data_IF_421870745467
#
_entry.id   IF_421870745467
#
_cell.length_a   1.000
_cell.length_b   1.000
_cell.length_c   1.000
_cell.angle_alpha   90.00
_cell.angle_beta   90.00
_cell.angle_gamma   90.00
#
_symmetry.space_group_name_H-M   'P 1'
#
loop_
_entity.id
_entity.type
_entity.pdbx_description
1 polymer ?
#
# COMPACT_ATOMS: atom_id res chain seq x y z
N UNK A 1 -20.01 -32.52 -14.66
CA UNK A 1 -18.58 -31.98 -14.55
C UNK A 1 -18.16 -31.46 -13.60
N UNK A 2 -17.92 -31.42 -12.91
CA UNK A 2 -17.32 -30.73 -11.83
C UNK A 2 -16.39 -29.82 -12.39
N UNK A 3 -16.58 -28.75 -12.14
CA UNK A 3 -15.47 -27.76 -12.49
C UNK A 3 -14.51 -27.95 -11.40
N UNK A 4 -13.17 -28.37 -11.53
CA UNK A 4 -11.86 -28.58 -10.97
C UNK A 4 -11.91 -27.05 -10.10
N UNK A 5 -11.53 -26.96 -9.06
CA UNK A 5 -12.03 -25.39 -8.10
C UNK A 5 -10.43 -25.54 -8.34
N UNK A 6 -9.79 -24.03 -8.51
CA UNK A 6 -8.84 -23.45 -8.48
C UNK A 6 -8.16 -23.11 -6.82
N UNK A 7 -6.41 -23.42 -6.67
CA UNK A 7 -6.26 -23.14 -5.38
C UNK A 7 -5.86 -21.71 -5.27
N UNK A 8 -6.26 -21.14 -3.83
CA UNK A 8 -5.76 -20.18 -3.74
C UNK A 8 -4.57 -20.07 -2.57
N UNK A 9 -3.70 -18.88 -2.71
CA UNK A 9 -2.76 -19.04 -1.62
C UNK A 9 -3.08 -17.71 -0.41
N UNK A 10 -2.54 -18.01 0.67
CA UNK A 10 -2.47 -16.78 1.78
C UNK A 10 -1.11 -15.85 1.28
N UNK A 11 -1.15 -14.56 1.35
CA UNK A 11 -0.51 -13.72 1.03
C UNK A 11 0.75 -13.58 2.15
N UNK A 12 0.16 -14.07 3.81
CA UNK A 12 0.61 -13.73 4.92
C UNK A 12 1.12 -14.47 5.23
N UNK A 13 0.57 -16.04 5.00
CA UNK A 13 0.88 -16.76 5.60
C UNK A 13 1.09 -18.35 4.77
N UNK A 14 1.15 -17.80 3.61
CA UNK A 14 1.32 -19.11 2.80
C UNK A 14 0.32 -20.18 2.50
N UNK A 15 -0.41 -20.79 3.79
CA UNK A 15 -1.58 -21.58 3.40
C UNK A 15 -2.73 -21.51 2.08
N UNK A 16 -2.64 -22.67 1.57
CA UNK A 16 -3.16 -22.91 0.35
C UNK A 16 -4.99 -23.59 0.80
N UNK A 17 -5.83 -23.20 -0.34
CA UNK A 17 -7.26 -23.46 0.13
C UNK A 17 -7.78 -24.29 -1.31
N UNK A 18 -8.68 -24.53 -1.49
CA UNK A 18 -9.77 -24.45 -2.78
C UNK A 18 -10.78 -23.14 -2.36
N UNK A 19 -10.40 -23.08 -3.70
CA UNK A 19 -11.48 -21.63 -4.13
C UNK A 19 -13.04 -21.93 -4.29
N UNK A 20 -13.82 -21.32 -3.41
CA UNK A 20 -14.96 -21.46 -3.34
C UNK A 20 -15.77 -20.26 -4.06
N UNK A 21 -16.90 -20.58 -4.51
CA UNK A 21 -17.60 -19.53 -5.52
C UNK A 21 -18.48 -18.94 -3.76
N UNK A 22 -18.31 -17.32 -3.92
CA UNK A 22 -19.14 -16.74 -2.26
C UNK A 22 -20.79 -16.25 -3.10
N UNK A 23 -21.38 -16.60 -1.99
CA UNK A 23 -22.91 -15.53 -2.29
C UNK A 23 -22.78 -14.65 -1.95
N UNK A 24 -23.45 -13.42 -2.61
CA UNK A 24 -23.51 -12.30 -1.84
C UNK A 24 -23.39 -11.64 -0.34
N UNK A 25 -22.29 -11.21 -0.28
CA UNK A 25 -22.24 -10.37 1.60
C UNK A 25 -21.38 -11.63 1.90
N UNK A 26 -21.02 -12.33 1.19
CA UNK A 26 -20.02 -13.71 2.02
C UNK A 26 -18.33 -13.07 1.78
N UNK A 27 -17.29 -13.79 2.58
CA UNK A 27 -16.21 -13.20 2.97
C UNK A 27 -15.05 -13.87 3.16
N UNK A 28 -14.33 -14.45 2.07
CA UNK A 28 -13.35 -15.80 2.62
C UNK A 28 -11.73 -15.63 3.58
N UNK A 29 -12.09 -15.77 4.70
CA UNK A 29 -11.11 -15.51 5.20
C UNK A 29 -10.16 -17.00 5.53
N UNK A 30 -8.58 -16.83 6.04
CA UNK A 30 -7.58 -17.01 5.87
C UNK A 30 -7.64 -18.13 7.65
N UNK A 31 -7.55 -19.27 7.94
CA UNK A 31 -7.81 -20.29 8.39
C UNK A 31 -6.76 -19.71 9.34
N UNK A 32 -5.41 -19.67 9.31
CA UNK A 32 -4.12 -19.84 10.08
C UNK A 32 -3.76 -18.22 10.79
N UNK A 33 -4.04 -16.94 9.76
CA UNK A 33 -3.99 -15.95 10.29
C UNK A 33 -5.04 -14.50 10.11
N UNK A 34 -6.06 -15.10 9.86
CA UNK A 34 -7.54 -14.33 9.61
C UNK A 34 -7.33 -13.54 8.98
N UNK A 35 -6.16 -13.43 7.79
CA UNK A 35 -6.43 -12.24 6.94
C UNK A 35 -7.54 -12.68 5.89
N UNK A 36 -7.81 -11.66 4.77
CA UNK A 36 -9.14 -11.95 4.23
C UNK A 36 -8.27 -12.09 2.85
N UNK A 37 -9.00 -13.26 2.37
CA UNK A 37 -8.57 -13.94 1.24
C UNK A 37 -9.09 -13.37 -0.08
N UNK A 38 -10.62 -13.33 -0.17
CA UNK A 38 -10.69 -12.18 -1.35
C UNK A 38 -12.81 -12.59 -0.62
N UNK A 39 -13.59 -11.25 -1.22
CA UNK A 39 -14.77 -11.19 -0.96
C UNK A 39 -15.68 -10.68 -2.22
N UNK A 40 -16.95 -10.99 -1.89
CA UNK A 40 -17.70 -11.13 -3.00
C UNK A 40 -17.73 -10.14 -3.75
N UNK A 41 -18.02 -9.71 -5.34
CA UNK A 41 -18.15 -8.26 -5.70
C UNK A 41 -19.05 -8.86 -6.99
N UNK A 42 -20.29 -8.00 -6.91
CA UNK A 42 -21.03 -7.99 -7.69
C UNK A 42 -20.70 -6.81 -9.10
N UNK A 43 -19.59 -6.21 -8.87
CA UNK A 43 -19.39 -5.35 -10.31
C UNK A 43 -18.67 -6.73 -11.37
N UNK A 44 -19.77 -6.02 -12.71
CA UNK A 44 -18.89 -6.85 -14.01
C UNK A 44 -17.86 -6.03 -14.34
N UNK A 45 -16.64 -6.52 -15.38
CA UNK A 45 -15.64 -6.38 -15.85
C UNK A 45 -16.31 -5.13 -16.73
N UNK A 46 -16.98 -4.74 -17.91
CA UNK A 46 -17.72 -3.32 -18.23
C UNK A 46 -18.23 -2.54 -16.91
N UNK A 47 -18.66 -2.72 -15.61
CA UNK A 47 -18.81 -1.93 -14.82
C UNK A 47 -17.94 -1.10 -14.14
N UNK A 48 -16.79 -1.99 -13.81
CA UNK A 48 -15.25 -1.66 -13.69
C UNK A 48 -14.46 -0.81 -14.37
N UNK A 49 -14.92 -1.40 -15.70
CA UNK A 49 -14.34 -0.43 -16.63
C UNK A 49 -15.15 1.22 -17.25
N UNK A 50 -16.31 1.38 -16.80
CA UNK A 50 -17.27 2.52 -16.31
C UNK A 50 -16.48 3.33 -15.60
N UNK A 51 -15.94 2.47 -14.08
CA UNK A 51 -15.68 3.45 -13.12
C UNK A 51 -14.04 3.89 -13.26
N UNK A 52 -13.28 2.85 -13.84
CA UNK A 52 -12.32 4.07 -14.69
C UNK A 52 -12.86 4.68 -15.84
N UNK A 53 -13.05 4.80 -16.48
CA UNK A 53 -13.37 5.62 -17.44
C UNK A 53 -13.88 7.37 -16.44
N UNK A 54 -14.97 7.38 -15.98
CA UNK A 54 -15.20 7.73 -14.59
C UNK A 54 -14.36 8.66 -13.78
N UNK A 55 -13.58 7.67 -13.67
CA UNK A 55 -11.93 8.40 -12.82
C UNK A 55 -11.56 8.99 -13.40
N UNK A 56 -11.51 8.69 -14.57
CA UNK A 56 -10.18 9.81 -15.72
C UNK A 56 -11.26 10.97 -16.00
N UNK A 57 -12.01 10.44 -16.10
CA UNK A 57 -12.87 12.34 -16.06
C UNK A 57 -12.58 13.13 -15.24
N UNK A 58 -12.94 12.59 -14.15
CA UNK A 58 -12.77 13.22 -12.90
C UNK A 58 -11.47 13.24 -12.41
N UNK A 59 -10.71 12.46 -12.53
CA UNK A 59 -9.16 13.13 -12.70
C UNK A 59 -8.68 14.63 -13.31
N UNK A 60 -9.25 14.24 -14.91
CA UNK A 60 -9.14 15.58 -15.43
C UNK A 60 -9.68 17.06 -15.11
N UNK A 61 -11.01 16.73 -14.52
CA UNK A 61 -11.82 17.99 -13.73
C UNK A 61 -10.85 18.21 -12.31
N UNK A 62 -10.61 17.31 -11.75
CA UNK A 62 -9.91 17.68 -10.55
C UNK A 62 -8.78 18.60 -10.36
N UNK A 63 -7.93 18.14 -11.55
CA UNK A 63 -6.72 18.54 -12.03
C UNK A 63 -6.53 20.11 -12.40
N UNK A 64 -8.17 20.42 -13.38
CA UNK A 64 -8.15 21.33 -14.01
C UNK A 64 -8.45 23.15 -13.04
N UNK A 65 -9.20 22.74 -12.08
CA UNK A 65 -10.00 23.24 -11.16
C UNK A 65 -9.58 23.43 -10.00
N UNK A 66 -9.58 25.25 -9.15
CA UNK A 66 -8.07 25.20 -7.71
C UNK A 66 -9.10 24.09 -6.66
N UNK A 67 -7.60 23.96 -6.02
CA UNK A 67 -8.52 23.46 -4.90
C UNK A 67 -8.41 23.81 -3.85
N UNK A 68 -8.26 24.66 -3.36
CA UNK A 68 -8.68 26.33 -2.40
C UNK A 68 -8.18 27.56 -3.07
N UNK A 69 -9.17 28.25 -3.00
CA UNK A 69 -9.16 30.19 -3.10
C UNK A 69 -8.44 30.62 -1.77
N UNK A 70 -8.09 31.35 -1.82
CA UNK A 70 -7.61 32.42 -0.25
C UNK A 70 -7.60 34.08 -1.10
N UNK A 71 -7.96 34.67 -0.34
CA UNK A 71 -8.22 35.94 -0.23
C UNK A 71 -7.35 36.52 0.86
N UNK A 72 -7.19 37.86 0.43
CA UNK A 72 -6.10 38.47 1.34
C UNK A 72 -6.13 40.01 1.31
N UNK A 73 -6.42 40.56 1.73
CA UNK A 73 -6.45 42.00 1.73
C UNK A 73 -6.81 42.61 -0.33
N UNK A 74 -7.85 42.06 -0.34
CA UNK A 74 -8.41 42.13 -2.33
C UNK A 74 -7.79 41.11 -3.06
N UNK A 75 -6.20 40.65 -2.67
CA UNK A 75 -5.42 40.02 -3.75
C UNK A 75 -6.67 38.54 -3.75
N UNK A 76 -6.86 38.00 -4.46
CA UNK A 76 -6.98 36.68 -4.61
C UNK A 76 -6.10 35.76 -4.71
N UNK A 77 -5.75 34.49 -4.15
CA UNK A 77 -4.89 33.53 -4.68
C UNK A 77 -5.09 32.47 -4.77
N UNK A 78 -5.74 31.66 -6.04
CA UNK A 78 -6.22 30.12 -5.83
C UNK A 78 -4.76 28.99 -6.11
N UNK A 79 -4.98 28.05 -5.82
CA UNK A 79 -4.18 26.88 -5.81
C UNK A 79 -4.57 25.52 -5.92
N UNK A 80 -4.35 24.89 -7.59
CA UNK A 80 -4.34 23.53 -8.18
C UNK A 80 -3.23 22.57 -7.62
N UNK A 81 -3.14 21.23 -7.35
CA UNK A 81 -2.27 20.55 -7.34
C UNK A 81 -0.97 20.89 -8.09
N UNK A 82 -1.12 21.36 -9.37
CA UNK A 82 -0.30 21.11 -10.44
C UNK A 82 0.24 23.05 -9.88
N UNK A 83 -0.48 23.70 -9.49
CA UNK A 83 0.23 25.26 -9.28
C UNK A 83 0.96 24.57 -8.13
N UNK A 84 1.03 23.91 -7.29
CA UNK A 84 1.66 23.71 -5.96
C UNK A 84 3.30 22.70 -6.12
N UNK A 85 2.74 22.15 -7.42
CA UNK A 85 3.99 21.60 -7.69
C UNK A 85 5.31 22.54 -8.81
N UNK A 86 4.59 23.24 -9.35
CA UNK A 86 5.15 24.17 -10.09
C UNK A 86 5.70 25.54 -9.30
N UNK A 87 4.73 25.73 -8.24
CA UNK A 87 5.95 26.93 -7.69
C UNK A 87 6.94 26.39 -6.51
N UNK A 88 6.57 25.20 -6.15
CA UNK A 88 7.71 24.72 -5.39
C UNK A 88 9.22 23.99 -5.98
N UNK A 89 8.71 23.61 -7.38
CA UNK A 89 10.11 23.59 -8.44
C UNK A 89 10.87 24.76 -9.00
N UNK A 90 9.88 26.09 -9.36
CA UNK A 90 10.76 27.39 -9.13
C UNK A 90 11.06 27.61 -7.76
N UNK A 91 10.83 27.11 -6.68
CA UNK A 91 11.65 27.30 -5.18
C UNK A 91 13.03 26.68 -5.14
N UNK A 92 13.32 26.05 -6.24
CA UNK A 92 14.56 25.07 -6.03
C UNK A 92 14.47 23.83 -5.40
N UNK A 93 13.06 23.55 -4.79
CA UNK A 93 12.71 22.21 -4.00
C UNK A 93 12.31 20.79 -5.10
N UNK A 94 13.22 21.17 -5.87
CA UNK A 94 12.79 19.87 -6.63
C UNK A 94 12.64 18.65 -6.46
N UNK A 95 13.04 18.30 -5.34
CA UNK A 95 13.22 16.50 -4.57
C UNK A 95 11.13 16.83 -4.09
N UNK A 96 10.92 17.46 -3.25
CA UNK A 96 9.52 17.84 -3.08
C UNK A 96 8.55 18.05 -3.91
N UNK A 97 9.21 18.56 -4.83
CA UNK A 97 8.03 18.26 -6.25
C UNK A 97 7.78 16.95 -6.88
N UNK A 98 8.67 16.65 -7.41
CA UNK A 98 9.12 15.33 -8.15
C UNK A 98 8.36 14.18 -7.35
N UNK A 99 8.47 14.80 -6.03
CA UNK A 99 7.55 13.20 -4.96
C UNK A 99 6.08 14.00 -5.56
N UNK A 100 5.60 14.62 -4.63
CA UNK A 100 4.60 14.92 -4.98
C UNK A 100 3.79 14.83 -6.55
N UNK A 101 4.70 15.42 -7.18
CA UNK A 101 4.03 15.29 -8.88
C UNK A 101 4.35 13.66 -8.97
N UNK A 102 5.01 13.20 -8.77
CA UNK A 102 5.03 11.38 -8.95
C UNK A 102 3.51 11.09 -8.07
N UNK A 103 3.06 11.15 -6.72
CA UNK A 103 2.54 10.52 -5.81
C UNK A 103 1.01 11.20 -5.90
N UNK A 104 1.07 12.21 -6.21
CA UNK A 104 -0.04 12.81 -6.88
C UNK A 104 -1.08 12.80 -7.85
N UNK A 105 0.36 13.18 -9.10
CA UNK A 105 -0.19 13.34 -10.31
C UNK A 105 0.15 12.12 -11.57
N UNK A 106 1.26 11.83 -11.29
CA UNK A 106 1.46 10.99 -12.69
C UNK A 106 1.57 9.50 -11.98
N UNK A 107 1.22 8.70 -10.70
CA UNK A 107 1.13 7.75 -10.73
C UNK A 107 -0.37 7.26 -10.62
N UNK A 108 -1.12 8.21 -10.01
CA UNK A 108 -2.65 8.00 -10.50
C UNK A 108 -3.19 8.20 -12.04
N UNK A 109 -2.47 8.78 -12.60
CA UNK A 109 -2.96 8.65 -14.11
C UNK A 109 -2.43 7.80 -15.04
N UNK A 110 -0.98 7.15 -14.40
CA UNK A 110 -0.33 5.79 -15.25
C UNK A 110 -1.25 4.52 -14.37
N UNK A 111 -1.69 4.19 -13.58
CA UNK A 111 -2.73 3.66 -12.51
C UNK A 111 -3.89 3.51 -13.42
N UNK A 112 -4.55 4.67 -13.93
CA UNK A 112 -6.34 4.66 -14.24
C UNK A 112 -6.12 4.31 -16.03
N UNK A 113 -4.63 4.99 -16.82
CA UNK A 113 -4.04 4.76 -17.87
C UNK A 113 -4.30 2.65 -18.08
N UNK A 114 -3.37 2.44 -17.31
CA UNK A 114 -3.34 1.22 -17.18
C UNK A 114 -4.16 0.26 -17.14
N UNK A 115 -5.00 0.29 -15.93
CA UNK A 115 -6.41 -0.01 -15.75
C UNK A 115 -7.40 -0.31 -17.25
N UNK A 116 -7.47 1.09 -17.55
CA UNK A 116 -8.44 0.85 -18.67
C UNK A 116 -7.98 0.44 -19.96
N UNK A 117 -6.31 0.12 -19.91
CA UNK A 117 -5.89 -0.54 -21.00
C UNK A 117 -6.38 -1.96 -20.83
N UNK A 118 -6.20 -2.43 -19.50
CA UNK A 118 -6.76 -3.77 -19.07
C UNK A 118 -7.82 -4.26 -19.42
N UNK A 119 -8.92 -3.59 -18.61
CA UNK A 119 -10.03 -3.39 -18.69
C UNK A 119 -10.99 -3.05 -20.08
N UNK A 120 -10.68 -3.01 -21.13
CA UNK A 120 -11.43 -2.16 -22.27
C UNK A 120 -11.63 -3.84 -22.97
N UNK A 121 -10.05 -4.50 -23.34
CA UNK A 121 -10.26 -5.75 -24.00
C UNK A 121 -10.56 -6.91 -23.20
N UNK A 122 -10.62 -6.86 -21.88
CA UNK A 122 -10.71 -8.11 -21.14
C UNK A 122 -12.79 -7.81 -20.93
N UNK A 123 -13.47 -6.89 -20.83
CA UNK A 123 -14.61 -6.70 -21.06
C UNK A 123 -15.17 -7.00 -22.23
N UNK A 124 -14.27 -7.46 -23.44
CA UNK A 124 -14.51 -8.03 -24.87
C UNK A 124 -14.00 -9.13 -24.76
N UNK A 125 -14.18 -9.73 -23.60
CA UNK A 125 -13.63 -11.53 -24.12
C UNK A 125 -12.03 -11.33 -24.63
N UNK A 126 -11.05 -10.91 -24.62
CA UNK A 126 -9.96 -10.73 -25.45
C UNK A 126 -8.59 -10.27 -24.41
N UNK A 127 -7.90 -11.29 -24.09
CA UNK A 127 -6.50 -10.66 -23.82
C UNK A 127 -5.68 -9.79 -24.13
N UNK A 128 -5.69 -8.66 -23.26
CA UNK A 128 -4.63 -7.43 -23.66
C UNK A 128 -3.65 -7.69 -23.62
N UNK A 129 -2.97 -6.91 -24.96
CA UNK A 129 -1.49 -6.99 -25.84
C UNK A 129 -0.63 -7.14 -24.25
N UNK A 130 0.87 -7.86 -24.23
CA UNK A 130 1.24 -7.18 -23.02
C UNK A 130 0.55 -7.29 -21.42
N UNK A 131 -0.30 -8.82 -21.46
CA UNK A 131 -0.58 -8.04 -20.18
C UNK A 131 -0.31 -8.79 -18.94
N UNK A 132 0.55 -9.67 -19.12
CA UNK A 132 1.41 -10.34 -18.26
C UNK A 132 2.12 -8.49 -17.42
N UNK A 133 3.37 -7.65 -18.14
CA UNK A 133 3.79 -6.89 -18.21
C UNK A 133 2.62 -5.73 -16.85
N UNK A 134 1.33 -5.26 -17.65
CA UNK A 134 0.27 -4.49 -17.12
C UNK A 134 -0.03 -5.25 -15.57
N UNK A 135 0.35 -6.29 -15.20
CA UNK A 135 -0.21 -6.72 -13.68
C UNK A 135 1.21 -6.69 -13.02
N UNK A 136 2.41 -6.83 -13.50
CA UNK A 136 3.86 -6.22 -12.94
C UNK A 136 3.33 -5.11 -12.69
N UNK A 137 3.61 -3.95 -13.27
CA UNK A 137 3.45 -2.70 -13.37
C UNK A 137 2.75 -2.18 -12.55
N UNK A 138 1.02 -2.57 -12.17
CA UNK A 138 0.00 -2.53 -11.19
C UNK A 138 0.17 -3.14 -10.16
N UNK A 139 0.99 -4.00 -9.86
CA UNK A 139 1.24 -4.65 -8.52
C UNK A 139 2.04 -3.68 -8.13
N UNK A 140 3.34 -3.06 -8.59
CA UNK A 140 4.39 -1.79 -8.54
C UNK A 140 3.42 -0.32 -8.60
N UNK A 141 2.93 0.08 -9.04
CA UNK A 141 1.77 1.02 -9.29
C UNK A 141 0.95 0.97 -7.79
N UNK A 142 0.07 0.31 -7.72
CA UNK A 142 -0.80 0.41 -6.58
C UNK A 142 -0.89 0.71 -5.38
N UNK A 143 0.09 -0.01 -4.56
CA UNK A 143 0.51 1.25 -3.81
C UNK A 143 1.00 2.29 -3.19
N UNK A 144 1.38 2.97 -4.31
CA UNK A 144 2.02 4.19 -4.11
C UNK A 144 1.11 5.42 -4.65
N UNK A 145 -0.67 4.99 -5.13
CA UNK A 145 -1.29 5.85 -5.58
C UNK A 145 -1.96 6.67 -4.19
N UNK A 146 -1.46 7.83 -3.73
CA UNK A 146 -1.89 8.75 -2.70
C UNK A 146 -2.95 9.42 -2.78
N UNK A 147 -3.57 9.90 -3.65
CA UNK A 147 -4.53 10.38 -3.74
C UNK A 147 -5.62 10.41 -2.61
N UNK A 148 -5.89 9.90 -1.84
CA UNK A 148 -6.59 9.48 -0.60
C UNK A 148 -6.27 10.47 0.44
N UNK A 149 -4.91 10.51 0.37
CA UNK A 149 -3.99 11.41 1.54
C UNK A 149 -3.64 12.52 1.00
N UNK A 150 -3.68 12.72 -0.07
CA UNK A 150 -3.49 13.78 -1.02
C UNK A 150 -5.01 14.99 -0.28
N UNK A 151 -6.02 14.46 -0.20
CA UNK A 151 -7.16 15.20 -0.09
C UNK A 151 -7.17 14.88 1.16
N UNK A 152 -6.60 14.22 2.39
CA UNK A 152 -6.51 14.73 3.63
C UNK A 152 -6.03 15.58 3.95
N UNK A 153 -4.35 16.12 3.36
CA UNK A 153 -3.40 17.24 3.30
C UNK A 153 -4.42 17.90 2.61
N UNK A 154 -4.87 18.50 1.71
CA UNK A 154 -5.88 19.34 1.51
C UNK A 154 -6.51 19.68 2.47
N UNK A 155 -7.72 18.99 3.07
CA UNK A 155 -8.26 19.04 4.63
C UNK A 155 -7.29 19.95 5.71
N UNK A 156 -6.31 19.54 5.46
CA UNK A 156 -5.88 19.83 6.75
C UNK A 156 -5.36 21.51 6.42
N UNK A 157 -4.44 21.22 5.43
CA UNK A 157 -3.80 23.29 4.81
C UNK A 157 -4.97 24.03 5.10
N UNK A 158 -6.33 23.43 4.38
CA UNK A 158 -7.60 24.68 4.55
C UNK A 158 -7.80 25.14 6.13
N UNK A 159 -7.81 23.51 6.88
CA UNK A 159 -7.92 24.53 8.37
C UNK A 159 -7.03 25.13 9.01
N UNK A 160 -5.61 25.01 8.69
CA UNK A 160 -4.59 25.84 9.05
C UNK A 160 -4.47 27.16 8.59
N UNK A 161 -5.31 27.41 7.30
CA UNK A 161 -5.06 28.69 6.60
C UNK A 161 -6.34 29.23 6.77
N UNK A 162 -7.45 28.45 7.32
CA UNK A 162 -9.12 29.23 7.76
C UNK A 162 -8.20 29.72 9.33
N UNK A 163 -7.42 30.03 10.14
CA UNK A 163 -7.59 30.51 11.11
C UNK A 163 -7.21 31.69 10.79
N UNK A 164 -6.27 32.01 10.02
CA UNK A 164 -4.81 33.42 9.45
C UNK A 164 -5.87 34.47 8.19
N UNK A 165 -6.69 33.20 7.49
CA UNK A 165 -7.10 33.89 6.64
C UNK A 165 -8.43 33.43 5.91
N UNK A 166 -9.77 34.18 4.87
CA UNK A 166 -10.92 33.57 4.19
C UNK A 166 -10.20 32.70 3.60
N UNK A 167 -10.50 31.29 3.50
CA UNK A 167 -9.93 29.91 2.44
C UNK A 167 -11.33 29.48 1.87
N UNK A 168 -11.61 29.76 0.64
CA UNK A 168 -12.77 28.86 0.10
C UNK A 168 -12.63 28.15 -0.28
N UNK A 169 -13.31 26.76 -0.20
CA UNK A 169 -12.59 25.50 -1.11
C UNK A 169 -13.41 25.80 -2.35
N UNK A 170 -12.40 25.59 -3.00
CA UNK A 170 -12.82 25.53 -4.41
C UNK A 170 -12.95 23.94 -5.48
N UNK A 171 -13.82 24.09 -6.73
CA UNK A 171 -14.23 22.55 -7.40
C UNK A 171 -13.03 21.63 -7.14
N UNK A 172 -11.83 22.26 -7.26
CA UNK A 172 -10.95 20.95 -7.29
C UNK A 172 -11.25 19.74 -5.92
N UNK A 173 -11.43 20.64 -4.76
CA UNK A 173 -11.86 19.88 -3.65
C UNK A 173 -12.82 18.83 -4.10
N UNK A 174 -13.79 19.33 -4.47
CA UNK A 174 -15.02 17.95 -4.27
C UNK A 174 -14.37 17.16 -5.79
N UNK A 175 -13.73 17.36 -6.89
CA UNK A 175 -13.33 16.40 -7.73
C UNK A 175 -12.62 15.49 -6.98
N UNK A 176 -11.12 16.23 -6.00
CA UNK A 176 -10.52 15.05 -5.21
C UNK A 176 -10.86 14.58 -4.74
N UNK A 177 -12.37 14.77 -4.16
CA UNK A 177 -13.25 13.99 -2.95
C UNK A 177 -13.68 12.76 -3.90
N UNK A 178 -14.19 13.02 -4.85
CA UNK A 178 -14.76 11.79 -5.54
C UNK A 178 -13.88 10.97 -6.21
N UNK A 179 -12.70 11.45 -6.93
CA UNK A 179 -11.56 10.65 -7.30
C UNK A 179 -11.38 9.74 -6.34
N UNK A 180 -11.17 10.32 -5.05
CA UNK A 180 -10.77 9.64 -3.83
C UNK A 180 -11.32 7.90 -3.56
N UNK A 181 -12.89 8.50 -3.46
CA UNK A 181 -14.14 7.52 -3.46
C UNK A 181 -13.70 6.29 -4.72
N UNK A 182 -13.63 7.23 -6.00
CA UNK A 182 -13.28 6.15 -7.10
C UNK A 182 -11.90 4.95 -7.35
N UNK A 183 -11.12 5.72 -6.55
CA UNK A 183 -9.83 5.27 -6.76
C UNK A 183 -9.49 4.26 -5.40
N UNK A 184 -10.62 4.54 -4.88
CA UNK A 184 -10.48 3.29 -3.50
C UNK A 184 -11.32 2.13 -3.83
N UNK A 185 -12.62 2.11 -4.67
CA UNK A 185 -13.08 0.87 -5.33
C UNK A 185 -12.61 0.61 -6.22
N UNK A 186 -12.04 1.14 -7.40
CA UNK A 186 -10.93 0.70 -8.25
C UNK A 186 -9.42 -0.31 -7.92
N UNK A 187 -9.30 0.20 -6.51
CA UNK A 187 -8.30 -0.31 -5.52
C UNK A 187 -8.12 -1.42 -5.16
N UNK A 188 -9.75 -1.92 -5.06
CA UNK A 188 -9.88 -3.66 -5.01
C UNK A 188 -9.93 -4.31 -5.68
N UNK A 189 -8.83 -4.02 -7.25
CA UNK A 189 -8.56 -4.43 -8.39
C UNK A 189 -7.21 -4.92 -8.00
N UNK A 190 -6.80 -5.87 -7.59
CA UNK A 190 -5.54 -6.10 -7.43
C UNK A 190 -5.41 -7.16 -8.60
N UNK A 191 -3.80 -7.08 -9.23
CA UNK A 191 -3.26 -8.38 -10.15
C UNK A 191 -4.02 -9.31 -10.54
N UNK A 192 -4.14 -10.15 -9.22
CA UNK A 192 -4.83 -11.66 -8.52
C UNK A 192 -6.02 -11.51 -9.22
N UNK A 193 -6.62 -10.25 -8.85
CA UNK A 193 -8.51 -10.36 -8.64
C UNK A 193 -8.86 -10.06 -10.08
N UNK A 194 -7.77 -9.77 -11.37
CA UNK A 194 -7.77 -9.19 -12.76
C UNK A 194 -7.78 -10.71 -13.44
N UNK A 195 -6.65 -11.47 -13.26
CA UNK A 195 -6.36 -12.46 -13.13
C UNK A 195 -7.68 -13.40 -13.27
N UNK A 196 -7.96 -13.61 -12.20
CA UNK A 196 -9.50 -14.15 -11.64
C UNK A 196 -10.75 -13.92 -12.68
N UNK A 197 -10.65 -13.12 -13.19
CA UNK A 197 -11.40 -12.30 -14.05
C UNK A 197 -11.71 -12.89 -15.33
N UNK A 198 -10.08 -12.98 -15.55
CA UNK A 198 -9.60 -13.86 -16.89
C UNK A 198 -9.56 -14.92 -17.24
N UNK A 199 -9.31 -15.72 -15.95
CA UNK A 199 -10.26 -16.96 -15.78
C UNK A 199 -11.38 -17.45 -16.27
N UNK A 200 -12.24 -16.48 -15.19
CA UNK A 200 -13.91 -16.84 -15.07
C UNK A 200 -14.04 -16.55 -16.18
N UNK A 201 -13.58 -15.81 -17.29
CA UNK A 201 -13.91 -15.43 -18.74
C UNK A 201 -13.82 -16.43 -19.90
N UNK A 202 -13.10 -17.49 -19.10
CA UNK A 202 -12.29 -18.21 -20.17
C UNK A 202 -11.58 -18.19 -20.82
N UNK A 203 -10.66 -16.54 -20.85
CA UNK A 203 -9.72 -15.97 -21.74
C UNK A 203 -8.20 -16.65 -21.35
N UNK A 204 -8.53 -17.19 -20.27
CA UNK A 204 -7.05 -18.01 -19.74
C UNK A 204 -7.28 -19.21 -18.90
N UNK A 205 -6.80 -20.03 -18.81
CA UNK A 205 -7.12 -21.48 -18.55
C UNK A 205 -6.87 -21.37 -17.38
N UNK A 206 -7.24 -21.85 -16.04
CA UNK A 206 -6.76 -21.91 -14.94
C UNK A 206 -6.12 -23.20 -14.61
N UNK A 207 -5.28 -23.40 -14.39
CA UNK A 207 -4.32 -24.73 -14.11
C UNK A 207 -4.05 -25.27 -12.28
N UNK A 208 -4.40 -26.41 -12.45
CA UNK A 208 -4.73 -26.81 -10.75
C UNK A 208 -3.69 -27.97 -10.60
N UNK A 209 -2.31 -27.53 -9.95
CA UNK A 209 -0.99 -28.53 -9.59
C UNK A 209 -1.78 -29.36 -8.76
N UNK A 210 -1.25 -30.62 -9.55
CA UNK A 210 -1.21 -32.27 -8.50
C UNK A 210 -0.19 -31.96 -8.03
N UNK A 211 0.27 -31.93 -6.89
CA UNK A 211 1.30 -31.98 -5.71
C UNK A 211 1.94 -33.53 -5.64
N UNK A 212 2.85 -33.72 -6.14
CA UNK A 212 4.12 -34.84 -6.74
C UNK A 212 5.20 -35.17 -5.40
N UNK A 213 5.33 -36.13 -5.20
CA UNK A 213 6.41 -36.44 -4.10
C UNK A 213 7.48 -35.46 -4.48
N UNK A 214 8.20 -34.91 -3.35
CA UNK A 214 9.24 -34.03 -3.68
C UNK A 214 8.85 -32.47 -4.05
N UNK A 215 7.52 -32.21 -4.31
CA UNK A 215 6.85 -31.06 -4.70
C UNK A 215 6.55 -30.33 -3.82
N UNK A 216 6.33 -29.08 -3.82
CA UNK A 216 5.92 -27.93 -2.52
C UNK A 216 5.06 -27.33 -3.41
N UNK A 217 3.72 -26.89 -2.99
CA UNK A 217 2.74 -25.78 -3.57
C UNK A 217 3.06 -24.56 -3.05
N UNK A 218 2.63 -23.54 -4.10
CA UNK A 218 3.45 -22.19 -3.94
C UNK A 218 2.90 -21.29 -4.65
N UNK A 219 2.14 -20.10 -4.30
CA UNK A 219 1.26 -19.25 -4.51
C UNK A 219 2.70 -17.87 -5.88
N UNK A 220 2.07 -17.89 -7.42
CA UNK A 220 3.14 -16.79 -7.49
C UNK A 220 2.41 -15.12 -7.07
N UNK A 221 3.24 -14.76 -6.30
CA UNK A 221 3.81 -13.07 -5.98
C UNK A 221 2.62 -12.12 -7.25
N UNK A 222 2.68 -12.21 -8.46
CA UNK A 222 2.63 -11.47 -9.37
C UNK A 222 0.63 -12.07 -9.89
N UNK A 223 0.82 -13.10 -9.88
CA UNK A 223 -0.85 -13.34 -11.23
C UNK A 223 -1.88 -14.15 -9.47
N UNK A 224 -0.87 -14.43 -9.20
CA UNK A 224 -1.87 -15.63 -7.40
C UNK A 224 -1.98 -17.00 -7.57
N UNK A 225 -1.46 -17.25 -9.25
CA UNK A 225 -1.55 -18.60 -9.53
C UNK A 225 -0.86 -19.42 -8.12
N UNK A 226 -1.17 -20.71 -8.18
CA UNK A 226 -0.62 -21.63 -7.37
C UNK A 226 -0.18 -22.51 -8.33
N UNK A 227 1.27 -23.31 -8.00
CA UNK A 227 1.47 -24.19 -8.78
C UNK A 227 2.81 -25.02 -8.01
N UNK A 228 2.62 -26.45 -8.56
CA UNK A 228 4.08 -27.30 -7.15
C UNK A 228 5.26 -26.58 -8.10
N UNK A 229 6.41 -26.60 -7.06
CA UNK A 229 7.64 -26.28 -7.47
C UNK A 229 8.25 -27.63 -6.64
N UNK A 230 9.78 -28.25 -7.27
CA UNK A 230 10.46 -29.03 -6.75
C UNK A 230 11.14 -28.80 -5.48
N UNK A 231 11.57 -29.39 -5.04
CA UNK A 231 12.17 -29.72 -3.72
C UNK A 231 14.03 -29.54 -4.36
N UNK A 232 14.25 -28.59 -4.27
CA UNK A 232 16.09 -28.96 -4.82
C UNK A 232 16.78 -28.35 -5.90
N UNK A 233 15.67 -27.82 -7.36
CA UNK A 233 16.36 -26.88 -8.18
C UNK A 233 16.16 -25.46 -7.78
N UNK A 234 17.55 -24.84 -8.29
CA UNK A 234 17.66 -23.41 -8.02
C UNK A 234 16.40 -22.71 -8.51
N UNK A 235 16.23 -21.75 -7.30
CA UNK A 235 14.73 -20.81 -7.02
C UNK A 235 14.76 -19.92 -8.64
N UNK A 236 16.12 -19.37 -9.24
CA UNK A 236 15.90 -18.90 -10.36
C UNK A 236 15.23 -19.65 -12.04
N UNK A 237 15.07 -21.16 -11.48
CA UNK A 237 14.68 -21.58 -12.31
C UNK A 237 13.18 -21.81 -12.72
N UNK A 238 12.04 -21.42 -11.67
CA UNK A 238 11.22 -21.97 -11.36
C UNK A 238 10.31 -20.62 -11.91
N UNK A 239 9.50 -20.68 -12.99
CA UNK A 239 9.11 -19.58 -13.74
C UNK A 239 7.20 -20.20 -13.48
N UNK A 240 6.74 -18.88 -13.56
CA UNK A 240 4.87 -19.52 -13.31
C UNK A 240 4.45 -19.13 -14.55
N UNK A 241 3.84 -20.97 -14.99
CA UNK A 241 2.95 -20.76 -16.22
C UNK A 241 2.50 -20.05 -16.83
N UNK A 242 1.77 -19.25 -15.85
CA UNK A 242 1.06 -17.98 -16.32
C UNK A 242 1.54 -16.75 -17.14
N UNK A 243 1.77 -15.93 -15.98
CA UNK A 243 2.92 -14.41 -16.17
C UNK A 243 4.21 -15.06 -16.28
N UNK A 244 4.87 -16.00 -16.42
CA UNK A 244 6.70 -15.91 -16.91
C UNK A 244 7.32 -15.41 -15.48
N UNK A 245 6.74 -15.56 -14.29
CA UNK A 245 7.30 -14.29 -13.51
C UNK A 245 8.74 -15.36 -12.69
N UNK A 246 9.63 -15.39 -12.59
CA UNK A 246 10.27 -16.05 -11.08
C UNK A 246 9.52 -16.06 -9.97
N UNK A 247 9.04 -17.88 -9.91
CA UNK A 247 8.54 -18.06 -8.39
C UNK A 247 9.96 -18.13 -7.62
N UNK A 248 9.59 -17.64 -6.36
CA UNK A 248 10.36 -17.23 -5.22
C UNK A 248 8.89 -18.16 -4.25
N UNK A 249 9.70 -19.29 -3.00
CA UNK A 249 8.85 -19.82 -2.38
C UNK A 249 8.84 -18.77 -1.27
N UNK A 250 10.00 -17.82 -1.14
CA UNK A 250 10.21 -16.90 -0.49
C UNK A 250 11.06 -15.56 -0.70
N UNK A 251 10.71 -14.37 -0.56
CA UNK A 251 11.43 -13.42 -1.04
C UNK A 251 13.27 -13.36 -0.39
N UNK A 252 13.99 -13.59 -1.25
CA UNK A 252 15.60 -13.66 -1.25
C UNK A 252 15.68 -12.03 -0.84
N UNK A 253 16.71 -12.85 0.49
CA UNK A 253 17.23 -11.60 1.14
C UNK A 253 16.51 -10.47 2.18
N UNK A 254 15.36 -11.30 2.20
CA UNK A 254 13.99 -10.28 2.82
C UNK A 254 14.80 -9.51 4.10
N UNK A 255 15.51 -10.16 4.66
CA UNK A 255 15.48 -9.51 6.45
C UNK A 255 17.00 -8.37 6.05
N UNK A 256 17.90 -8.66 5.52
CA UNK A 256 18.92 -7.92 4.70
C UNK A 256 18.76 -6.49 4.15
N UNK A 257 17.92 -6.50 3.15
CA UNK A 257 17.07 -5.64 2.58
C UNK A 257 16.17 -4.69 3.35
N UNK A 258 15.18 -5.42 4.48
CA UNK A 258 14.90 -4.74 4.95
C UNK A 258 15.21 -3.89 6.04
N UNK A 259 16.19 -4.46 6.74
CA UNK A 259 17.27 -3.78 7.36
C UNK A 259 18.03 -2.39 6.77
N UNK A 260 18.40 -2.89 5.69
CA UNK A 260 19.43 -1.99 4.69
C UNK A 260 18.69 -0.56 4.81
N UNK A 261 17.07 -1.20 4.38
CA UNK A 261 15.91 0.05 4.24
C UNK A 261 15.62 0.91 5.68
N UNK A 262 15.27 0.34 6.43
CA UNK A 262 15.47 0.76 7.94
C UNK A 262 16.25 1.37 8.27
N UNK A 263 17.78 1.16 8.25
CA UNK A 263 18.88 1.76 8.83
C UNK A 263 18.82 3.39 7.90
N UNK A 264 18.78 2.86 6.87
CA UNK A 264 18.70 4.53 5.82
C UNK A 264 17.59 5.20 6.32
N UNK A 265 16.42 4.80 6.61
CA UNK A 265 15.20 5.31 7.03
C UNK A 265 15.72 5.76 8.55
N UNK A 266 16.04 5.39 9.16
CA UNK A 266 16.57 5.83 10.42
C UNK A 266 17.14 6.92 10.03
N UNK A 267 18.41 6.97 9.14
CA UNK A 267 19.59 8.07 8.99
C UNK A 267 18.77 9.08 8.55
N UNK A 268 17.70 9.28 7.57
CA UNK A 268 16.71 10.68 6.84
C UNK A 268 15.73 10.93 8.18
N UNK A 269 15.53 10.10 9.09
CA UNK A 269 14.47 10.47 10.41
C UNK A 269 14.65 11.71 11.40
N UNK A 270 16.25 11.17 12.09
CA UNK A 270 16.94 12.53 12.17
C UNK A 270 16.96 14.02 11.59
N UNK A 271 17.29 14.34 10.18
CA UNK A 271 17.79 15.49 9.69
C UNK A 271 15.81 15.88 9.21
N UNK A 272 15.05 14.77 9.08
CA UNK A 272 13.86 15.73 8.92
C UNK A 272 12.95 15.96 10.54
N UNK A 273 13.46 15.76 11.25
CA UNK A 273 13.05 16.17 12.20
C UNK A 273 13.57 17.30 12.71
N UNK A 274 14.85 17.63 13.01
CA UNK A 274 15.56 18.73 13.01
C UNK A 274 15.66 19.93 12.08
N UNK A 275 15.43 19.01 11.10
CA UNK A 275 16.36 20.93 10.24
C UNK A 275 14.35 21.37 9.64
N UNK A 276 14.53 22.75 9.32
CA UNK A 276 13.07 22.98 8.87
C UNK A 276 12.74 22.49 7.76
N UNK A 277 11.08 22.53 7.94
CA UNK A 277 10.28 21.95 7.15
C UNK A 277 9.70 22.61 6.00
N UNK A 278 9.36 23.95 6.74
CA UNK A 278 8.74 25.20 6.22
C UNK A 278 10.25 26.47 6.55
N UNK A 279 10.26 27.28 5.73
CA UNK A 279 10.67 28.87 5.77
C UNK A 279 9.41 29.95 5.33
N UNK A 280 9.58 30.76 6.25
CA UNK A 280 8.66 31.52 5.67
C UNK A 280 9.62 32.58 5.48
N UNK A 281 9.30 33.50 4.40
CA UNK A 281 10.41 34.93 3.97
C UNK A 281 9.19 35.74 3.90
N UNK A 282 9.60 36.97 4.80
CA UNK A 282 8.34 38.27 4.80
C UNK A 282 9.98 39.31 4.46
N UNK A 283 9.15 40.61 4.01
CA UNK A 283 9.47 41.63 4.30
C UNK A 283 10.53 41.88 5.57
N UNK A 284 10.05 41.59 6.62
CA UNK A 284 10.45 41.96 8.25
C UNK A 284 10.93 40.87 8.19
N UNK A 285 11.27 40.14 7.38
CA UNK A 285 12.54 38.62 8.11
C UNK A 285 12.05 37.53 7.87
N UNK A 286 13.15 36.44 7.94
CA UNK A 286 12.83 35.01 7.66
C UNK A 286 12.81 34.51 9.30
N UNK A 287 11.89 33.63 9.18
CA UNK A 287 11.13 32.41 9.80
C UNK A 287 11.49 30.82 9.72
N UNK A 288 12.14 30.39 10.37
CA UNK A 288 12.00 28.82 9.73
C UNK A 288 11.51 27.85 11.12
N UNK A 289 10.76 26.99 10.36
CA UNK A 289 9.99 26.08 11.58
C UNK A 289 10.15 24.62 11.07
N UNK A 290 10.91 23.82 12.39
CA UNK A 290 10.74 22.64 12.01
C UNK A 290 9.23 21.86 12.27
N UNK A 291 9.18 20.30 12.26
CA UNK A 291 7.71 20.42 12.68
C UNK A 291 7.73 20.52 13.82
N UNK A 292 8.40 20.13 15.11
CA UNK A 292 8.10 19.94 16.59
C UNK A 292 8.27 21.40 17.00
N UNK A 293 8.67 22.39 15.86
CA UNK A 293 8.31 24.14 16.09
C UNK A 293 7.19 24.62 16.18
N UNK A 294 6.47 23.79 14.47
CA UNK A 294 4.94 24.55 14.41
C UNK A 294 4.38 23.45 15.04
N UNK A 295 4.47 22.28 15.58
CA UNK A 295 3.31 21.97 16.71
C UNK A 295 3.28 22.76 17.89
N UNK A 296 4.64 23.01 18.57
CA UNK A 296 4.66 23.89 19.44
C UNK A 296 3.89 25.52 19.45
N UNK A 297 3.99 26.12 18.22
CA UNK A 297 3.32 27.64 18.37
C UNK A 297 1.89 27.37 18.00
N UNK A 298 1.32 25.75 17.07
CA UNK A 298 -0.07 25.50 17.24
C UNK A 298 -0.53 25.33 18.76
N UNK A 299 -0.25 25.32 19.40
CA UNK A 299 0.01 24.31 21.05
C UNK A 299 -0.40 25.45 21.68
N UNK A 300 0.75 27.10 21.61
CA UNK A 300 0.06 28.51 22.08
C UNK A 300 -0.38 28.93 21.97
N UNK A 301 -0.98 28.96 20.44
CA UNK A 301 -2.10 29.77 19.79
C UNK A 301 -3.55 29.01 20.35
N UNK A 302 -3.51 28.03 21.20
CA UNK A 302 -4.77 26.92 21.63
C UNK A 302 -5.49 26.87 20.55
N UNK A 303 -4.70 26.18 19.56
CA UNK A 303 -5.18 24.66 18.14
C UNK A 303 -4.81 23.54 18.70
N UNK A 304 -5.20 23.24 19.97
CA UNK A 304 -4.40 21.85 21.06
C UNK A 304 -4.20 20.81 19.70
N UNK A 305 -6.07 20.83 18.85
CA UNK A 305 -6.50 19.44 18.04
C UNK A 305 -5.52 19.37 17.13
N UNK A 306 -5.43 20.90 16.04
CA UNK A 306 -4.42 20.42 14.96
C UNK A 306 -2.78 20.58 15.59
N UNK A 307 -2.50 20.68 16.77
CA UNK A 307 -0.86 20.77 17.23
C UNK A 307 -0.74 19.19 17.59
N UNK A 308 -1.86 18.21 17.65
CA UNK A 308 -2.18 16.70 18.18
C UNK A 308 -1.82 16.26 16.93
N UNK A 309 -2.90 16.41 16.19
CA UNK A 309 -3.00 15.78 14.41
C UNK A 309 -1.84 15.83 13.84
N UNK A 310 -0.54 17.24 13.64
CA UNK A 310 0.40 17.30 12.95
C UNK A 310 1.17 16.29 13.79
N UNK A 311 1.43 16.32 15.07
CA UNK A 311 2.62 15.60 16.26
C UNK A 311 2.23 13.89 15.88
N UNK A 312 1.37 13.62 15.77
CA UNK A 312 0.56 12.45 15.63
C UNK A 312 1.07 11.69 14.28
N UNK A 313 0.92 12.31 12.91
CA UNK A 313 0.94 12.24 11.86
C UNK A 313 2.68 12.35 11.31
N UNK A 314 3.25 13.17 11.71
CA UNK A 314 4.69 13.61 11.61
C UNK A 314 5.76 12.74 12.43
N UNK A 315 5.53 12.91 13.61
CA UNK A 315 6.18 11.98 14.23
C UNK A 315 6.27 10.93 14.67
N UNK A 316 4.92 10.49 15.26
CA UNK A 316 4.41 9.09 15.98
C UNK A 316 3.69 7.93 14.68
N UNK A 317 3.74 8.21 13.65
CA UNK A 317 3.64 7.47 12.83
C UNK A 317 4.22 6.94 12.06
N UNK A 318 5.83 8.19 11.65
CA UNK A 318 6.54 7.61 10.91
C UNK A 318 7.66 6.62 12.20
N UNK A 319 7.94 7.25 13.51
CA UNK A 319 8.09 6.32 14.62
C UNK A 319 7.49 4.85 14.67
N UNK A 320 5.94 4.78 14.89
CA UNK A 320 5.62 3.22 14.94
C UNK A 320 5.45 2.77 13.88
N UNK A 321 6.12 2.65 12.48
CA UNK A 321 6.30 2.11 11.75
C UNK A 321 7.78 1.75 11.30
N UNK A 322 8.83 2.47 12.09
CA UNK A 322 10.06 2.09 12.19
C UNK A 322 10.44 1.21 13.20
N UNK A 323 9.80 1.35 14.32
CA UNK A 323 9.78 0.72 15.19
C UNK A 323 9.17 -1.04 15.19
N UNK A 324 7.89 -0.73 14.82
CA UNK A 324 7.39 -2.07 13.99
C UNK A 324 7.64 -2.74 13.30
N UNK A 325 8.44 -2.31 12.12
CA UNK A 325 9.07 -3.48 11.11
C UNK A 325 10.40 -3.91 12.22
N UNK A 326 11.12 -2.93 12.70
CA UNK A 326 12.28 -3.31 13.27
C UNK A 326 11.91 -4.32 14.11
N UNK A 327 10.75 -4.04 15.16
CA UNK A 327 10.81 -5.04 15.92
C UNK A 327 10.29 -6.74 15.08
N UNK A 328 9.73 -6.81 14.15
CA UNK A 328 8.65 -7.95 12.56
C UNK A 328 10.31 -8.55 12.57
N UNK A 329 11.41 -7.98 12.15
CA UNK A 329 12.48 -8.40 11.63
C UNK A 329 13.15 -9.01 12.84
N UNK A 330 13.22 -8.41 13.99
CA UNK A 330 14.08 -8.96 14.84
C UNK A 330 13.79 -10.29 15.64
N UNK A 331 12.08 -10.47 15.76
CA UNK A 331 11.27 -11.17 15.88
C UNK A 331 11.78 -13.00 14.79
N UNK A 332 11.65 -12.50 13.94
CA UNK A 332 12.06 -13.60 12.55
C UNK A 332 13.52 -13.77 13.25
N UNK A 333 14.78 -13.11 13.21
CA UNK A 333 16.10 -13.04 13.16
C UNK A 333 16.06 -13.91 14.23
N UNK A 334 15.20 -14.25 15.34
CA UNK A 334 15.53 -14.42 16.69
C UNK A 334 15.17 -16.16 16.82
N UNK A 335 14.04 -16.47 15.97
CA UNK A 335 13.02 -17.85 15.82
C UNK A 335 12.16 -17.64 16.65
N UNK A 336 11.60 -16.78 17.08
CA UNK A 336 10.72 -16.36 18.15
C UNK A 336 9.02 -16.85 17.48
N UNK A 337 8.42 -17.96 17.66
CA UNK A 337 6.88 -18.66 16.87
C UNK A 337 6.31 -18.20 18.00
N UNK A 338 6.26 -16.81 18.99
CA UNK A 338 4.69 -16.76 19.73
C UNK A 338 3.74 -16.01 18.71
N UNK A 339 2.49 -15.76 19.06
CA UNK A 339 1.52 -14.62 18.78
C UNK A 339 1.94 -14.35 16.71
N UNK A 340 2.11 -15.25 16.57
CA UNK A 340 2.29 -15.17 15.08
C UNK A 340 1.34 -14.22 14.28
N UNK A 341 -0.01 -14.71 14.55
CA UNK A 341 -1.29 -14.37 14.27
C UNK A 341 -1.48 -12.60 14.68
N UNK A 342 -0.66 -12.65 15.65
CA UNK A 342 -1.13 -10.96 15.93
C UNK A 342 0.23 -10.18 15.31
N UNK A 343 1.31 -10.78 15.30
CA UNK A 343 2.43 -10.55 13.86
C UNK A 343 2.17 -9.70 12.30
N UNK A 344 1.23 -10.74 12.07
CA UNK A 344 0.57 -10.95 10.93
C UNK A 344 -0.40 -9.40 10.31
N UNK A 345 -0.88 -9.46 11.81
CA UNK A 345 -1.84 -8.08 11.82
C UNK A 345 -1.38 -6.90 12.00
N UNK A 346 -0.26 -7.20 13.11
CA UNK A 346 0.69 -5.56 13.39
C UNK A 346 1.21 -5.47 11.63
N UNK A 347 1.87 -6.29 11.07
CA UNK A 347 2.09 -5.91 9.59
C UNK A 347 1.29 -5.20 8.64
N UNK A 348 -0.16 -6.05 8.54
CA UNK A 348 -1.00 -5.70 8.17
C UNK A 348 -1.55 -4.18 8.53
N UNK A 349 -1.46 -3.73 9.81
CA UNK A 349 -1.59 -2.34 10.25
C UNK A 349 -0.43 -1.63 9.33
N UNK A 350 0.63 -1.98 9.52
CA UNK A 350 2.25 -1.12 9.09
C UNK A 350 2.32 -1.13 7.91
N UNK A 351 1.60 -2.09 6.40
CA UNK A 351 1.53 -1.93 5.46
C UNK A 351 0.04 -0.34 4.94
N UNK A 352 -0.81 -0.74 5.44
CA UNK A 352 -2.16 0.33 5.80
C UNK A 352 -1.74 1.62 6.22
N UNK A 353 -0.96 1.61 7.33
CA UNK A 353 -0.49 3.41 7.97
C UNK A 353 0.60 3.37 6.42
N UNK A 354 1.36 3.10 6.39
CA UNK A 354 2.42 3.42 5.68
C UNK A 354 1.87 4.13 4.67
N UNK A 355 0.87 4.29 3.30
CA UNK A 355 0.21 5.04 2.89
C UNK A 355 0.45 6.20 3.18
N UNK A 356 -0.31 6.56 4.43
CA UNK A 356 -0.97 8.22 5.18
C UNK A 356 0.12 8.64 5.50
N UNK A 357 1.44 8.13 5.34
CA UNK A 357 2.82 9.08 5.43
C UNK A 357 3.26 10.27 4.88
N UNK A 358 2.79 9.78 4.05
CA UNK A 358 3.38 10.96 2.86
C UNK A 358 2.39 11.87 3.13
N UNK A 359 1.26 12.61 3.71
CA UNK A 359 0.16 13.59 4.00
C UNK A 359 1.09 15.25 4.39
N UNK A 360 2.36 15.11 5.35
CA UNK A 360 2.53 16.32 5.72
C UNK A 360 3.23 16.91 4.67
N UNK A 361 4.26 16.11 3.71
CA UNK A 361 4.72 16.70 2.24
C UNK A 361 3.71 17.27 1.37
N UNK A 362 2.47 16.98 1.56
CA UNK A 362 1.62 17.37 0.58
C UNK A 362 0.87 18.37 1.09
N UNK A 363 0.90 18.57 2.75
CA UNK A 363 0.04 20.01 3.59
C UNK A 363 1.42 20.48 3.62
N UNK A 364 2.61 20.04 3.17
CA UNK A 364 3.61 21.46 3.30
C UNK A 364 3.61 22.35 1.76
N UNK A 365 3.55 21.37 0.63
CA UNK A 365 3.58 22.11 -0.68
C UNK A 365 2.11 22.81 -0.97
N UNK A 366 0.71 22.90 -0.06
CA UNK A 366 -0.23 23.51 -0.58
C UNK A 366 -0.31 24.34 -0.01
N UNK A 367 0.18 24.39 1.63
CA UNK A 367 0.77 25.78 2.36
C UNK A 367 1.59 26.36 1.52
N UNK A 368 2.72 26.56 0.79
CA UNK A 368 3.49 26.98 0.14
C UNK A 368 2.61 27.27 -1.21
N UNK A 369 2.02 26.85 -2.19
CA UNK A 369 0.94 27.16 -3.04
C UNK A 369 -0.07 28.26 -2.77
N UNK A 370 -0.24 28.13 -1.52
CA UNK A 370 -1.42 28.70 -1.29
C UNK A 370 -1.11 30.34 -0.26
N UNK A 371 -0.02 30.42 0.22
CA UNK A 371 0.68 31.19 0.78
C UNK A 371 1.75 31.59 -0.20
N UNK A 372 1.81 31.76 -1.12
CA UNK A 372 3.30 32.02 -2.05
C UNK A 372 2.13 33.56 -2.58
N UNK A 373 2.52 34.88 -2.00
CA UNK A 373 1.36 35.93 -2.67
C UNK A 373 3.20 36.77 -2.81
N UNK A 374 3.36 37.04 -4.41
CA UNK A 374 4.57 38.01 -5.00
C UNK A 374 4.49 38.88 -4.50
N UNK A 375 5.77 39.24 -3.71
CA UNK A 375 6.26 40.66 -3.13
C UNK A 375 5.90 40.54 -1.52
N UNK A 376 4.85 40.12 -0.95
CA UNK A 376 4.39 40.15 0.27
C UNK A 376 5.19 39.11 1.21
N UNK A 377 5.07 38.03 0.89
CA UNK A 377 5.29 36.73 1.38
C UNK A 377 5.19 35.47 0.52
N UNK A 378 6.51 34.59 0.83
CA UNK A 378 6.49 33.60 0.18
C UNK A 378 6.67 32.48 1.14
N UNK A 379 6.14 31.62 1.22
CA UNK A 379 6.28 30.18 2.01
C UNK A 379 7.15 29.19 1.04
N UNK A 380 8.11 28.28 1.37
CA UNK A 380 8.79 28.07 0.64
C UNK A 380 9.07 26.30 1.65
N UNK A 381 9.42 25.53 0.84
CA UNK A 381 9.66 24.27 1.42
C UNK A 381 10.79 23.61 2.03
N UNK A 382 11.33 23.61 2.98
CA UNK A 382 12.65 23.31 3.72
C UNK A 382 13.11 22.13 3.00
N UNK A 383 14.41 22.01 3.77
CA UNK A 383 15.14 20.79 3.01
C UNK A 383 14.32 19.75 4.41
N UNK A 384 14.14 20.17 5.31
CA UNK A 384 13.51 19.08 5.87
C UNK A 384 11.97 18.14 5.47
N UNK A 385 11.65 18.79 4.43
CA UNK A 385 10.32 18.24 3.79
C UNK A 385 10.79 17.04 3.59
N UNK A 386 12.08 17.22 2.39
CA UNK A 386 12.74 16.12 1.69
C UNK A 386 12.65 14.97 2.05
N UNK A 387 13.45 15.18 3.37
CA UNK A 387 14.03 14.68 4.37
C UNK A 387 12.96 13.57 4.83
N UNK A 388 12.09 13.65 5.08
CA UNK A 388 11.01 13.05 5.79
C UNK A 388 9.91 12.38 4.67
N UNK A 389 10.23 12.89 3.16
CA UNK A 389 9.86 12.07 2.07
C UNK A 389 10.41 10.94 2.07
N UNK A 390 11.87 11.06 2.02
CA UNK A 390 12.94 9.83 2.05
C UNK A 390 12.61 8.69 3.35
N UNK A 391 12.15 9.06 4.09
CA UNK A 391 11.51 7.97 4.95
C UNK A 391 10.70 7.68 4.74
N UNK A 392 9.56 7.99 4.21
CA UNK A 392 8.35 7.23 4.08
C UNK A 392 8.40 6.58 2.56
N UNK A 393 9.46 7.02 1.74
CA UNK A 393 9.84 6.09 0.89
C UNK A 393 10.57 4.66 1.06
N UNK A 394 11.24 4.95 2.48
CA UNK A 394 12.35 4.07 2.33
C UNK A 394 11.69 2.63 3.80
N UNK A 395 10.86 3.16 4.39
CA UNK A 395 10.01 3.06 5.10
C UNK A 395 8.72 2.23 4.63
N UNK A 396 8.33 2.69 2.90
CA UNK A 396 7.48 2.07 2.23
C UNK A 396 7.81 0.95 1.62
N UNK A 397 9.10 0.96 1.25
CA UNK A 397 10.19 -0.33 0.32
C UNK A 397 10.61 -0.89 1.52
N UNK A 398 10.79 -0.71 2.67
CA UNK A 398 11.31 -1.84 3.73
C UNK A 398 9.76 -2.80 4.14
N UNK A 399 8.87 -1.78 4.16
CA UNK A 399 7.89 -3.21 4.40
C UNK A 399 7.84 -3.92 3.36
N UNK A 400 7.48 -3.69 2.02
CA UNK A 400 7.32 -4.54 0.68
C UNK A 400 8.97 -5.28 0.64
N UNK A 401 9.81 -5.12 1.37
CA UNK A 401 11.22 -6.40 1.47
C UNK A 401 10.47 -6.91 2.57
N UNK A 402 10.05 -6.68 3.44
CA UNK A 402 9.93 -7.97 4.32
C UNK A 402 9.02 -8.82 3.84
N UNK A 403 8.78 -9.84 4.50
CA UNK A 403 7.83 -11.19 4.44
C UNK A 403 7.63 -11.83 5.55
N UNK A 404 6.42 -11.62 5.78
CA UNK A 404 5.64 -11.82 7.15
C UNK A 404 5.78 -14.02 7.02
N UNK A 405 5.52 -14.34 5.86
CA UNK A 405 5.13 -15.78 5.69
C UNK A 405 6.38 -17.09 6.44
N UNK A 406 7.72 -15.57 6.41
CA UNK A 406 9.87 -16.76 7.33
C UNK A 406 8.93 -17.14 8.74
N UNK A 407 8.04 -16.10 9.55
CA UNK A 407 7.73 -16.74 10.88
C UNK A 407 6.62 -17.76 11.31
N UNK A 408 6.46 -17.91 9.94
CA UNK A 408 5.21 -19.35 9.69
C UNK A 408 6.11 -20.45 9.46
N UNK A 409 7.04 -20.39 8.72
CA UNK A 409 7.64 -21.44 8.27
C UNK A 409 8.62 -21.98 9.74
N UNK A 410 9.22 -21.04 9.93
CA UNK A 410 10.41 -21.30 11.44
C UNK A 410 9.24 -22.11 12.73
N UNK A 411 7.51 -21.81 12.68
CA UNK A 411 6.64 -22.27 12.97
C UNK A 411 6.55 -23.86 13.15
N UNK A 412 6.21 -23.75 11.60
CA UNK A 412 5.93 -25.25 10.93
C UNK A 412 7.24 -26.39 11.66
N UNK A 413 8.41 -25.58 11.34
CA UNK A 413 10.13 -26.43 11.21
C UNK A 413 9.76 -26.97 12.59
N UNK A 414 9.78 -26.10 13.83
CA UNK A 414 9.55 -26.13 14.98
C UNK A 414 8.67 -27.49 15.41
N UNK A 415 7.17 -27.54 15.25
CA UNK A 415 6.20 -28.49 15.26
C UNK A 415 6.72 -29.60 14.39
N UNK A 416 7.79 -29.91 12.95
CA UNK A 416 8.40 -30.97 12.88
C UNK A 416 9.23 -31.88 13.55
N UNK A 417 9.82 -30.92 14.08
CA UNK A 417 10.74 -31.67 14.99
C UNK A 417 10.41 -31.62 15.88
N UNK A 418 9.57 -31.38 16.60
CA UNK A 418 9.11 -31.79 17.76
C UNK A 418 8.16 -33.03 17.98
N UNK A 419 7.51 -33.24 16.68
CA UNK A 419 6.74 -34.39 16.56
C UNK A 419 7.66 -35.57 15.88
N UNK A 420 8.99 -35.27 15.67
CA UNK A 420 9.93 -36.37 14.87
C UNK A 420 10.81 -36.48 16.52
N UNK A 421 10.70 -35.73 17.77
CA UNK A 421 11.77 -36.22 18.59
C UNK A 421 10.44 -37.03 19.65
N UNK A 422 9.61 -36.97 19.48
CA UNK A 422 8.48 -37.86 20.42
C UNK A 422 7.70 -38.86 19.20
N UNK A 423 8.95 -39.95 19.81
CA UNK A 423 7.95 -41.30 19.18
C UNK A 423 6.70 -41.80 19.60
N UNK A 424 5.92 -41.99 19.15
CA UNK A 424 4.38 -42.57 19.52
C UNK A 424 4.59 -43.63 20.81
N UNK A 425 3.93 -43.00 21.56
CA UNK A 425 3.13 -44.33 22.32
C UNK A 425 2.28 -44.82 21.65
N UNK A 426 2.83 -45.82 20.92
CA UNK A 426 1.33 -46.71 19.80
C UNK A 426 0.65 -46.78 21.10
N UNK A 427 -0.33 -46.68 21.15
CA UNK A 427 -1.77 -47.22 21.94
C UNK A 427 -2.13 -48.76 21.76
N UNK A 428 -1.95 -49.53 22.25
CA UNK A 428 -2.48 -50.76 21.74
C UNK A 428 -3.53 -50.74 22.29
N UNK A 429 -4.83 -50.95 21.14
CA UNK A 429 -5.86 -50.82 21.41
C UNK A 429 -6.26 -52.60 21.34
N UNK A 430 -6.62 -53.65 22.08
CA UNK A 430 -7.03 -54.55 22.04
C UNK A 430 -7.97 -54.92 21.14
N UNK A 431 -7.86 -55.67 20.25
CA UNK A 431 -8.61 -56.27 19.33
C UNK A 431 -10.33 -57.08 19.86
N UNK A 432 -11.58 -56.44 19.79
CA UNK A 432 -12.36 -57.25 19.73
C UNK A 432 -12.45 -58.66 19.31
N UNK A 433 -12.70 -59.69 20.14
CA UNK A 433 -13.22 -60.68 19.69
C UNK A 433 -14.61 -60.71 19.36
N UNK A 434 -14.71 -60.97 18.10
CA UNK A 434 -16.18 -61.52 17.57
C UNK A 434 -15.79 -63.05 17.14
N UNK A 435 -16.72 -63.81 17.98
CA UNK A 435 -16.79 -65.29 17.62
C UNK A 435 -17.54 -65.43 17.39
N UNK A 436 -18.89 -65.91 16.59
CA UNK A 436 -19.44 -66.32 15.87
C UNK A 436 -20.57 -67.59 16.18
N UNK A 437 -21.80 -67.42 16.22
CA UNK A 437 -22.67 -68.60 16.34
C UNK A 437 -24.27 -68.44 16.64
N UNK A 438 -25.40 -67.79 15.84
CA UNK A 438 -25.63 -69.31 14.90
C UNK A 438 -26.88 -70.25 15.71
N UNK A 439 -27.94 -69.75 15.89
CA UNK A 439 -29.82 -70.29 16.50
C UNK A 439 -30.37 -69.17 16.18
#
# INVERSE_FOLDING_TARGET
>A
MTRLRPLIACEHCASIYRRHDLDPGEVASCGRCGTTLWRYSGLTLASWLALAVTASIVFMIANAYPVAIMQVQGMEQQASLLDAITVTWEQDHWAVALMTGAAGFALPMAQLILLMWVLYPLSRGRLPPAFRFCMRMLGLLRPWCMVPVFMLGVLVAVVKLSGMASVQPGFGLAGFALLTILLTMLGRLSPHTLWRYAEDTGVVQAFIPQERHGEILTGCHVCGQVQAVPLGEPEALHRCHRCNAVLHLRKPDHLARTWALLIAAVFFYVPANVLPVMSINSLFGSSAHTILGGVIELWQMGSWDLATIVFVASVMVPLTKLLSLAALALFIQFGNTANLRQRTRLYSMVEFIGQWSMLDVFVVILLAALANFHGLMEISAAPGAAAFGMVVILTMLAAMSFDPRRGWDQAAAGTQIASAASPAKAEHAPAGAGEARGQ
#
